data_IF_342602027935
#
_entry.id   IF_342602027935
#
_cell.length_a   1.000
_cell.length_b   1.000
_cell.length_c   1.000
_cell.angle_alpha   90.00
_cell.angle_beta   90.00
_cell.angle_gamma   90.00
#
_symmetry.space_group_name_H-M   'P 1'
#
loop_
_entity.id
_entity.type
_entity.pdbx_description
1 polymer ?
#
# COMPACT_ATOMS: atom_id res chain seq x y z
N UNK A 1 -1.71 25.61 0.32
CA UNK A 1 -1.05 24.18 0.31
C UNK A 1 0.28 24.36 -0.25
N UNK A 2 0.93 23.91 0.68
CA UNK A 2 2.25 23.44 0.53
C UNK A 2 2.88 22.62 -0.67
N UNK A 3 3.33 23.54 -1.56
CA UNK A 3 4.19 22.24 -2.61
C UNK A 3 5.09 21.37 -2.55
N UNK A 4 4.64 20.16 -3.40
CA UNK A 4 6.05 19.36 -3.53
C UNK A 4 6.76 19.90 -3.95
N UNK A 5 7.08 20.79 -5.18
CA UNK A 5 7.92 21.35 -5.53
C UNK A 5 9.64 21.56 -5.06
N UNK A 6 10.88 20.79 -5.60
CA UNK A 6 12.14 20.54 -5.34
C UNK A 6 12.24 19.86 -4.06
N UNK A 7 11.24 19.38 -3.05
CA UNK A 7 10.97 18.43 -2.09
C UNK A 7 11.85 17.43 -2.20
N UNK A 8 12.47 16.51 -1.55
CA UNK A 8 13.41 15.42 -1.64
C UNK A 8 12.31 14.22 -0.89
N UNK A 9 12.20 13.55 -1.85
CA UNK A 9 10.44 12.36 -1.20
C UNK A 9 11.72 10.75 -1.27
N UNK A 10 11.59 10.20 -0.69
CA UNK A 10 11.95 9.04 -0.54
C UNK A 10 10.78 7.80 -0.50
N UNK A 11 10.20 7.21 -1.68
CA UNK A 11 9.64 6.21 -1.67
C UNK A 11 10.04 5.01 -1.64
N UNK A 12 9.63 3.59 -0.66
CA UNK A 12 9.71 2.54 -0.35
C UNK A 12 9.13 1.58 -0.84
N UNK A 13 9.37 0.77 -1.84
CA UNK A 13 8.62 -0.05 -2.46
C UNK A 13 7.89 0.89 -4.05
N UNK A 14 8.83 1.20 -3.95
CA UNK A 14 8.39 2.82 -4.82
C UNK A 14 7.97 2.09 -7.08
N UNK A 15 8.55 0.87 -6.89
CA UNK A 15 8.55 -0.01 -8.40
C UNK A 15 7.31 -0.63 -8.44
N UNK A 16 6.31 -0.81 -7.22
CA UNK A 16 5.76 -1.24 -6.54
C UNK A 16 4.01 -0.99 -7.18
N UNK A 17 2.84 -1.33 -7.43
CA UNK A 17 2.07 -1.19 -7.83
C UNK A 17 1.13 0.29 -7.29
N UNK A 18 1.31 0.77 -5.88
CA UNK A 18 0.74 1.67 -5.45
C UNK A 18 1.76 2.96 -5.96
N UNK A 19 3.34 2.44 -5.31
CA UNK A 19 4.15 3.18 -5.13
C UNK A 19 5.15 4.09 -6.68
N UNK A 20 4.48 2.73 -7.81
CA UNK A 20 4.96 3.79 -9.11
C UNK A 20 3.61 4.88 -9.86
N UNK A 21 2.90 4.94 -8.96
CA UNK A 21 1.68 5.53 -9.12
C UNK A 21 1.76 6.98 -8.37
N UNK A 22 2.46 6.88 -7.12
CA UNK A 22 2.97 7.96 -6.51
C UNK A 22 4.10 8.30 -6.79
N UNK A 23 4.58 7.76 -7.28
CA UNK A 23 6.06 8.30 -8.30
C UNK A 23 5.78 9.31 -9.24
N UNK A 24 4.64 8.70 -10.04
CA UNK A 24 4.32 9.74 -11.27
C UNK A 24 3.93 11.20 -10.94
N UNK A 25 2.61 11.00 -9.73
CA UNK A 25 2.03 12.16 -9.21
C UNK A 25 2.68 12.94 -8.72
N UNK A 26 3.95 12.43 -7.95
CA UNK A 26 4.82 13.22 -7.16
C UNK A 26 6.18 13.94 -8.42
N UNK A 27 6.54 13.69 -8.92
CA UNK A 27 7.27 13.85 -10.11
C UNK A 27 6.32 15.08 -11.38
N UNK A 28 5.14 14.92 -11.25
CA UNK A 28 4.58 15.82 -11.98
C UNK A 28 3.99 16.92 -10.92
N UNK A 29 4.02 16.89 -9.69
CA UNK A 29 4.54 18.06 -8.83
C UNK A 29 5.83 18.80 -9.06
N UNK A 30 6.55 18.26 -9.35
CA UNK A 30 8.18 18.68 -9.37
C UNK A 30 8.97 17.97 -8.25
N UNK A 31 8.73 16.75 -7.20
CA UNK A 31 9.41 16.69 -6.47
C UNK A 31 10.58 16.08 -6.97
N UNK A 32 11.70 15.87 -6.14
CA UNK A 32 12.66 15.02 -6.44
C UNK A 32 12.59 13.79 -5.81
N UNK A 33 12.15 12.75 -6.63
CA UNK A 33 11.80 11.34 -5.79
C UNK A 33 13.30 10.35 -6.04
N UNK A 34 12.98 9.52 -4.83
CA UNK A 34 14.01 8.76 -4.83
C UNK A 34 13.13 7.08 -4.59
N UNK A 35 13.76 5.81 -5.39
CA UNK A 35 12.68 5.02 -5.39
C UNK A 35 13.65 4.21 -4.60
N UNK A 36 13.55 3.31 -3.47
CA UNK A 36 13.77 2.13 -3.03
C UNK A 36 13.19 0.94 -3.13
N UNK A 37 13.70 0.17 -3.76
CA UNK A 37 12.81 -0.84 -3.79
C UNK A 37 13.74 -2.37 -4.23
N UNK A 38 13.93 -3.47 -3.83
CA UNK A 38 14.33 -4.87 -4.14
C UNK A 38 14.18 -5.14 -5.17
N UNK A 39 12.89 -4.66 -6.38
CA UNK A 39 12.27 -5.29 -6.97
C UNK A 39 12.26 -6.58 -7.21
N UNK A 40 11.41 -7.35 -5.93
CA UNK A 40 10.99 -8.81 -5.41
C UNK A 40 9.66 -8.65 -6.16
N UNK A 41 8.78 -7.49 -6.34
CA UNK A 41 7.44 -7.95 -6.79
C UNK A 41 7.40 -6.62 -7.47
N UNK A 42 8.03 -5.37 -7.40
CA UNK A 42 7.86 -4.05 -8.51
C UNK A 42 8.78 -4.16 -9.78
N UNK A 43 8.32 -3.41 -10.43
CA UNK A 43 8.82 -3.63 -11.82
C UNK A 43 9.57 -2.00 -12.81
N UNK A 44 10.55 -2.56 -12.43
CA UNK A 44 11.38 -1.19 -13.35
C UNK A 44 10.48 -0.52 -14.30
N UNK A 45 10.04 -1.21 -14.68
CA UNK A 45 9.11 -0.95 -16.37
C UNK A 45 8.19 0.37 -15.97
N UNK A 46 7.67 0.25 -14.44
CA UNK A 46 6.63 0.98 -13.77
C UNK A 46 7.16 2.64 -14.11
N UNK A 47 8.08 2.87 -13.59
CA UNK A 47 8.97 3.67 -13.66
C UNK A 47 9.04 4.81 -14.86
N UNK A 48 8.95 6.40 -14.84
CA UNK A 48 8.95 6.72 -15.69
C UNK A 48 10.25 7.08 -16.13
N UNK A 49 10.89 6.57 -17.60
CA UNK A 49 12.57 6.94 -18.08
C UNK A 49 12.63 8.14 -18.22
N UNK A 50 13.89 8.57 -18.09
CA UNK A 50 14.70 9.75 -18.44
C UNK A 50 13.67 10.78 -17.66
N UNK A 51 13.58 10.87 -16.38
CA UNK A 51 13.12 11.99 -15.44
C UNK A 51 14.27 12.25 -14.63
N UNK A 52 14.95 13.53 -15.40
CA UNK A 52 16.11 13.92 -14.10
C UNK A 52 15.95 13.96 -12.62
N UNK A 53 14.38 14.03 -12.21
CA UNK A 53 14.34 14.15 -10.78
C UNK A 53 14.05 12.87 -10.51
N UNK A 54 14.12 11.55 -10.36
CA UNK A 54 13.83 10.80 -9.85
C UNK A 54 15.19 10.01 -10.35
N UNK A 55 15.54 9.26 -9.06
CA UNK A 55 16.44 8.57 -8.59
C UNK A 55 16.12 7.26 -8.38
N UNK A 56 16.42 6.14 -8.70
CA UNK A 56 15.92 4.79 -8.14
C UNK A 56 17.71 4.07 -7.66
N UNK A 57 16.92 3.56 -6.40
CA UNK A 57 17.83 2.82 -5.86
C UNK A 57 18.15 1.23 -5.92
N UNK A 58 18.46 0.03 -5.81
CA UNK A 58 18.08 -1.06 -5.86
C UNK A 58 18.18 -1.59 -4.19
N UNK A 59 17.53 -1.68 -3.28
CA UNK A 59 18.12 -2.30 -2.00
C UNK A 59 16.96 -2.67 -1.25
N UNK A 60 16.47 -3.50 -0.08
CA UNK A 60 15.94 -3.76 0.83
C UNK A 60 15.87 -3.21 2.16
N UNK A 61 14.66 -3.15 2.70
CA UNK A 61 14.45 -2.61 3.90
C UNK A 61 15.38 -3.18 5.15
N UNK A 62 15.00 -4.86 4.48
CA UNK A 62 15.45 -5.28 5.96
C UNK A 62 17.34 -5.05 6.19
N UNK A 63 17.93 -4.44 5.27
CA UNK A 63 19.21 -3.79 5.74
C UNK A 63 19.21 -2.54 6.20
N UNK A 64 19.44 -2.67 7.43
CA UNK A 64 19.25 -1.58 8.46
C UNK A 64 20.06 -0.19 7.62
N UNK A 65 21.33 -0.62 7.59
CA UNK A 65 22.39 0.39 6.90
C UNK A 65 22.16 1.36 5.22
N UNK A 66 21.58 0.43 4.44
CA UNK A 66 20.83 0.44 2.98
C UNK A 66 19.83 1.59 3.37
N UNK A 67 18.65 1.28 4.76
CA UNK A 67 18.21 2.69 4.92
C UNK A 67 18.28 3.86 5.57
N UNK A 68 19.51 3.37 6.67
CA UNK A 68 19.78 4.59 6.82
C UNK A 68 20.41 5.60 5.57
N UNK A 69 21.41 5.23 4.83
CA UNK A 69 21.82 6.05 3.91
C UNK A 69 21.21 6.63 2.62
N UNK A 70 19.70 5.59 2.62
CA UNK A 70 18.86 6.37 1.54
C UNK A 70 18.12 7.21 2.12
N UNK A 71 17.67 7.05 3.44
CA UNK A 71 16.88 8.17 4.21
C UNK A 71 17.37 9.27 4.44
N UNK A 72 18.86 9.58 4.72
CA UNK A 72 19.66 11.24 4.70
C UNK A 72 19.38 11.59 3.59
N UNK A 73 19.38 13.00 3.70
CA UNK A 73 18.57 14.01 3.35
C UNK A 73 17.36 14.32 2.63
N UNK A 74 16.42 13.15 2.98
CA UNK A 74 14.88 13.36 2.67
C UNK A 74 14.34 14.28 3.47
N UNK A 75 13.09 14.51 2.99
CA UNK A 75 12.51 15.54 3.94
C UNK A 75 10.91 14.87 4.25
N UNK A 76 10.84 13.65 2.83
CA UNK A 76 9.39 13.21 3.07
C UNK A 76 9.81 11.68 2.58
N UNK A 77 9.22 10.92 3.59
CA UNK A 77 9.10 9.26 3.50
C UNK A 77 7.66 8.71 3.22
N UNK A 78 7.60 8.43 2.17
CA UNK A 78 6.23 7.17 1.47
C UNK A 78 6.96 5.69 1.92
N UNK A 79 6.70 5.34 3.26
CA UNK A 79 6.67 3.82 2.99
C UNK A 79 5.74 2.82 2.72
N UNK A 80 5.94 2.29 1.35
CA UNK A 80 5.27 1.31 0.69
C UNK A 80 5.46 -0.21 0.89
N UNK A 81 7.02 -0.16 1.07
CA UNK A 81 7.77 -1.97 0.90
C UNK A 81 7.00 -2.73 2.02
N UNK A 82 6.95 -3.68 1.49
CA UNK A 82 6.59 -5.42 2.07
C UNK A 82 6.03 -6.17 1.42
N UNK A 83 5.75 -7.34 2.17
CA UNK A 83 5.40 -8.18 1.03
C UNK A 83 4.15 -8.20 1.14
N UNK A 84 3.05 -8.13 0.24
CA UNK A 84 2.00 -7.74 -0.01
C UNK A 84 0.45 -8.80 0.29
N UNK A 85 0.92 -10.07 -0.61
CA UNK A 85 0.12 -11.21 -0.89
C UNK A 85 -0.13 -11.93 0.30
N UNK A 86 -1.75 -12.05 0.41
CA UNK A 86 -1.98 -12.55 1.86
C UNK A 86 -1.71 -14.56 1.81
N UNK A 87 -2.24 -14.85 0.57
CA UNK A 87 -1.45 -16.77 0.47
C UNK A 87 -0.68 -17.23 1.02
N UNK A 88 0.82 -16.05 0.47
CA UNK A 88 2.43 -16.16 1.13
C UNK A 88 2.72 -16.53 2.34
N UNK A 89 1.70 -15.53 2.59
CA UNK A 89 1.84 -15.75 4.77
C UNK A 89 1.53 -16.82 5.21
N UNK A 90 0.98 -17.58 4.80
CA UNK A 90 0.63 -18.82 5.33
C UNK A 90 1.87 -19.66 5.23
N UNK A 91 2.47 -19.27 4.49
CA UNK A 91 3.90 -20.30 3.83
C UNK A 91 5.18 -20.23 4.56
N UNK A 92 5.08 -18.47 4.16
CA UNK A 92 6.49 -17.94 4.90
C UNK A 92 6.17 -16.85 5.83
N UNK A 93 5.55 -17.39 6.88
CA UNK A 93 5.49 -16.13 8.00
C UNK A 93 6.33 -15.47 8.47
N UNK A 94 7.42 -16.50 8.85
CA UNK A 94 8.78 -15.42 9.04
C UNK A 94 9.13 -14.08 8.34
N UNK A 95 8.91 -14.38 7.19
CA UNK A 95 9.69 -13.64 6.10
C UNK A 95 8.49 -12.15 5.98
N UNK A 96 7.62 -12.57 6.58
CA UNK A 96 6.41 -11.32 6.76
C UNK A 96 6.62 -10.29 7.72
N UNK A 97 7.01 -11.01 8.83
CA UNK A 97 7.54 -10.48 10.04
C UNK A 97 9.03 -9.62 9.99
N UNK A 98 9.77 -10.18 9.54
CA UNK A 98 11.15 -9.68 8.73
C UNK A 98 10.68 -8.64 7.80
N UNK A 99 10.10 -8.52 7.05
CA UNK A 99 9.50 -7.27 5.89
C UNK A 99 9.19 -6.80 6.27
N UNK A 100 7.60 -6.44 7.00
CA UNK A 100 6.42 -6.12 7.44
C UNK A 100 7.42 -5.19 8.67
N UNK A 101 7.38 -5.77 9.29
CA UNK A 101 7.82 -5.41 10.99
C UNK A 101 8.88 -5.14 10.92
N UNK A 102 10.08 -5.72 10.93
CA UNK A 102 11.33 -5.33 11.29
C UNK A 102 12.20 -4.39 10.32
N UNK A 103 11.41 -4.84 8.76
CA UNK A 103 11.79 -3.66 7.93
C UNK A 103 11.61 -2.25 7.99
N UNK A 104 10.42 -2.61 8.50
CA UNK A 104 9.53 -1.14 8.30
C UNK A 104 10.03 -0.15 10.12
N UNK A 105 10.64 -0.96 11.04
CA UNK A 105 11.14 -0.66 12.20
C UNK A 105 12.83 0.21 11.46
N UNK A 106 13.01 -0.25 10.83
CA UNK A 106 15.01 0.15 9.87
C UNK A 106 14.36 1.44 9.42
N UNK A 107 12.96 1.34 8.44
CA UNK A 107 12.80 3.06 8.27
C UNK A 107 12.62 3.94 9.23
N UNK A 108 11.40 3.91 9.79
CA UNK A 108 11.04 4.51 11.26
C UNK A 108 12.13 5.47 12.30
N UNK A 109 12.92 3.91 12.68
CA UNK A 109 13.76 4.45 13.45
C UNK A 109 15.23 6.06 12.63
N UNK A 110 15.51 4.72 11.06
CA UNK A 110 15.95 5.90 10.44
C UNK A 110 15.35 7.41 10.11
N UNK A 111 14.00 7.57 10.01
CA UNK A 111 13.11 8.65 9.88
C UNK A 111 13.71 9.45 11.41
N UNK A 112 13.23 8.80 12.48
CA UNK A 112 13.27 9.62 13.79
C UNK A 112 14.82 10.36 14.18
N UNK A 113 16.03 9.22 13.55
CA UNK A 113 17.23 9.52 13.84
C UNK A 113 17.66 10.84 12.67
N UNK A 114 17.09 11.08 11.78
CA UNK A 114 17.22 12.25 10.83
C UNK A 114 16.50 13.44 11.42
N UNK A 115 17.82 14.38 10.45
CA UNK A 115 17.54 15.71 11.27
C UNK A 115 16.13 16.63 9.88
N UNK A 116 16.61 16.27 9.02
CA UNK A 116 15.87 16.39 7.71
C UNK A 116 13.86 15.92 7.23
N UNK A 117 13.94 15.13 7.86
CA UNK A 117 12.38 14.24 7.73
C UNK A 117 11.66 15.26 8.30
N UNK A 118 10.94 15.51 8.20
CA UNK A 118 9.38 16.06 8.15
C UNK A 118 8.31 15.28 8.78
N UNK A 119 8.06 14.47 7.61
CA UNK A 119 7.14 13.61 7.71
C UNK A 119 7.32 12.49 6.63
N UNK A 120 6.76 11.44 7.84
CA UNK A 120 6.55 9.71 7.60
C UNK A 120 5.35 9.72 6.73
N UNK A 121 4.53 9.21 5.80
CA UNK A 121 3.39 8.57 5.55
C UNK A 121 3.52 6.60 5.68
N UNK A 122 2.84 5.93 6.72
CA UNK A 122 3.10 4.63 6.65
C UNK A 122 2.04 4.06 6.40
N UNK A 123 1.94 3.41 5.20
CA UNK A 123 0.92 2.85 4.85
C UNK A 123 0.79 1.37 5.10
N UNK A 124 -0.46 0.80 6.31
CA UNK A 124 -0.99 -0.23 6.53
C UNK A 124 -1.70 -0.75 5.78
N UNK A 125 -3.07 -1.01 5.99
CA UNK A 125 -3.98 -1.81 5.53
C UNK A 125 -5.27 -1.80 6.37
N UNK A 126 -6.48 -1.72 5.83
CA UNK A 126 -7.76 -2.42 6.22
C UNK A 126 -7.45 -3.94 6.58
N UNK A 127 -7.42 -4.85 6.54
CA UNK A 127 -6.65 -6.23 6.92
C UNK A 127 -6.79 -6.29 8.37
N UNK A 128 -6.10 -5.23 9.29
CA UNK A 128 -5.78 -5.39 10.54
C UNK A 128 -7.46 -5.13 11.59
N UNK A 129 -8.38 -5.14 10.74
CA UNK A 129 -9.42 -5.02 11.30
C UNK A 129 -10.42 -6.56 11.20
N UNK A 130 -9.81 -7.53 10.26
CA UNK A 130 -10.58 -8.20 10.10
C UNK A 130 -12.00 -8.46 9.94
N UNK A 131 -12.80 -9.04 10.26
CA UNK A 131 -14.32 -9.09 10.17
C UNK A 131 -15.02 -7.79 10.35
N UNK A 132 -15.44 -6.99 9.75
CA UNK A 132 -16.55 -5.89 10.43
C UNK A 132 -17.51 -6.27 11.17
N UNK A 133 -17.23 -5.88 12.55
CA UNK A 133 -17.81 -5.87 13.82
C UNK A 133 -19.45 -4.77 13.39
N UNK A 134 -19.03 -3.71 12.97
CA UNK A 134 -19.67 -2.84 12.35
C UNK A 134 -19.26 -1.80 11.04
N UNK A 135 -20.30 -1.70 10.65
CA UNK A 135 -20.35 -0.45 9.39
C UNK A 135 -20.71 0.47 9.45
N UNK A 136 -20.34 2.10 8.38
CA UNK A 136 -18.99 1.94 8.38
C UNK A 136 -18.35 1.79 9.22
N UNK A 137 -16.85 1.30 8.85
CA UNK A 137 -15.25 0.84 9.70
C UNK A 137 -15.00 2.08 9.89
N UNK A 138 -14.59 2.73 10.77
CA UNK A 138 -14.06 3.98 11.62
C UNK A 138 -12.28 3.44 11.68
N UNK A 139 -11.80 4.54 12.27
CA UNK A 139 -10.39 4.21 13.07
C UNK A 139 -10.61 3.73 14.68
N UNK A 140 -11.51 3.69 15.03
CA UNK A 140 -11.74 3.40 16.32
C UNK A 140 -12.21 1.70 15.97
N UNK A 141 -12.54 1.14 14.56
CA UNK A 141 -13.26 -0.34 14.85
C UNK A 141 -11.94 -1.28 14.89
N UNK A 142 -12.22 -2.54 16.46
CA UNK A 142 -11.55 -3.18 16.71
C UNK A 142 -10.51 -3.82 15.55
N UNK A 143 -9.02 -4.06 16.68
CA UNK A 143 -8.42 -4.88 15.58
C UNK A 143 -8.32 -6.30 16.21
N UNK A 144 -8.74 -7.21 14.55
CA UNK A 144 -8.84 -8.39 14.70
C UNK A 144 -8.19 -9.36 13.20
N UNK A 145 -7.14 -9.10 12.97
CA UNK A 145 -6.58 -9.79 12.12
C UNK A 145 -6.41 -11.19 11.88
N UNK A 146 -6.94 -11.71 10.91
CA UNK A 146 -6.82 -13.24 10.43
C UNK A 146 -5.82 -13.94 9.53
N UNK A 147 -4.23 -12.67 9.18
CA UNK A 147 -4.16 -13.57 8.48
C UNK A 147 -2.18 -12.78 9.03
N UNK A 148 -1.22 -13.66 8.68
CA UNK A 148 0.51 -13.21 9.43
C UNK A 148 0.17 -11.89 8.67
N UNK A 149 0.07 -12.23 7.24
CA UNK A 149 0.21 -10.62 6.41
C UNK A 149 -0.62 -9.47 7.66
N UNK A 150 -1.72 -9.66 7.79
CA UNK A 150 -2.51 -8.46 8.38
C UNK A 150 -1.53 -8.17 10.16
N UNK A 151 -1.24 -9.21 10.97
CA UNK A 151 -0.56 -9.41 12.11
C UNK A 151 0.75 -8.73 11.89
N UNK A 152 1.72 -9.01 10.65
CA UNK A 152 2.97 -8.13 10.60
C UNK A 152 2.49 -6.56 10.35
N UNK A 153 1.70 -6.38 9.50
CA UNK A 153 1.02 -5.06 9.35
C UNK A 153 0.69 -3.95 10.43
N UNK A 154 -0.13 -4.96 11.07
CA UNK A 154 -0.62 -4.07 12.16
C UNK A 154 0.39 -4.04 13.40
N UNK A 155 2.07 -4.69 13.35
CA UNK A 155 2.65 -4.70 14.30
C UNK A 155 3.59 -3.65 13.97
N UNK A 156 3.72 -3.53 12.75
CA UNK A 156 4.38 -1.96 11.92
C UNK A 156 3.55 -0.66 12.39
N UNK A 157 2.18 -0.99 12.16
CA UNK A 157 1.20 0.44 12.55
C UNK A 157 1.04 0.73 13.85
N UNK A 158 1.29 -0.02 14.85
CA UNK A 158 1.37 0.21 16.17
C UNK A 158 2.73 0.97 16.54
N UNK A 159 3.70 0.47 15.63
CA UNK A 159 5.24 0.30 16.44
C UNK A 159 5.58 1.93 15.97
N UNK A 160 4.47 2.08 14.97
CA UNK A 160 4.90 3.48 14.37
C UNK A 160 4.16 4.96 14.79
N UNK A 161 3.27 4.50 15.60
CA UNK A 161 2.68 4.53 16.91
C UNK A 161 2.69 5.07 17.94
N UNK A 162 3.65 4.14 18.34
CA UNK A 162 4.25 4.55 19.59
C UNK A 162 5.35 5.34 19.41
N UNK A 163 6.40 4.64 18.39
CA UNK A 163 7.19 6.27 18.39
C UNK A 163 7.13 7.20 17.92
N UNK A 164 5.69 7.91 17.73
CA UNK A 164 5.13 8.99 17.44
C UNK A 164 5.26 9.58 19.22
N UNK A 165 4.22 8.87 19.52
CA UNK A 165 3.96 9.03 21.30
C UNK A 165 5.25 8.95 22.28
N UNK A 166 5.79 8.45 22.21
CA UNK A 166 7.48 8.18 22.33
C UNK A 166 8.69 9.47 22.40
N UNK A 167 8.88 9.71 21.11
CA UNK A 167 9.85 10.26 20.06
C UNK A 167 9.43 11.69 19.52
N UNK A 168 8.18 11.86 19.48
CA UNK A 168 7.60 12.86 18.40
C UNK A 168 7.92 12.55 16.36
N UNK A 169 7.91 11.12 16.79
CA UNK A 169 7.79 10.30 15.17
C UNK A 169 7.07 11.33 14.45
N UNK A 170 7.10 12.23 13.42
CA UNK A 170 6.45 12.31 12.62
C UNK A 170 5.68 11.98 11.09
N UNK A 171 4.99 10.49 11.80
CA UNK A 171 4.26 9.92 11.13
C UNK A 171 2.84 9.82 10.88
N UNK A 172 2.22 9.87 9.94
CA UNK A 172 0.54 9.66 9.25
C UNK A 172 0.76 8.11 8.97
N UNK A 173 -0.31 7.29 9.74
CA UNK A 173 -0.70 5.93 9.44
C UNK A 173 -1.97 5.85 8.53
N UNK A 174 -1.86 5.28 7.02
CA UNK A 174 -2.91 5.12 6.38
C UNK A 174 -3.27 3.81 6.57
N UNK A 175 -4.54 3.33 6.71
CA UNK A 175 -5.35 2.32 6.33
C UNK A 175 -6.15 2.20 5.10
N UNK A 176 -5.69 1.67 4.36
CA UNK A 176 -6.19 1.97 2.76
C UNK A 176 -7.11 0.10 2.71
N UNK A 177 -8.04 0.75 2.07
CA UNK A 177 -8.96 -0.58 2.23
C UNK A 177 -8.86 -0.97 0.66
N UNK A 178 -9.25 -2.05 -0.20
CA UNK A 178 -9.11 -2.61 -1.73
C UNK A 178 -8.44 -1.52 -2.81
N UNK A 179 -7.24 -1.25 -2.89
CA UNK A 179 -6.90 -0.63 -4.00
C UNK A 179 -6.68 -1.65 -5.48
N UNK A 180 -7.45 -0.55 -6.37
CA UNK A 180 -7.23 -1.44 -7.48
C UNK A 180 -6.83 -0.49 -8.78
N UNK A 181 -6.36 -1.12 -9.98
CA UNK A 181 -6.12 0.00 -11.00
C UNK A 181 -5.16 -0.79 -12.27
N UNK A 182 -4.65 -0.01 -13.35
CA UNK A 182 -3.71 -0.26 -13.73
C UNK A 182 -2.42 -1.05 -13.28
N UNK A 183 -1.96 -2.19 -14.22
CA UNK A 183 -0.49 -2.92 -13.57
C UNK A 183 -1.19 -3.88 -13.76
N UNK A 184 0.00 -4.84 -13.29
CA UNK A 184 -0.18 -5.90 -12.83
C UNK A 184 0.33 -6.13 -11.37
N UNK A 185 -0.38 -6.62 -10.84
CA UNK A 185 -0.30 -7.39 -9.14
C UNK A 185 -0.29 -8.81 -9.29
N UNK A 186 -0.21 -9.56 -7.85
CA UNK A 186 -0.94 -10.36 -7.79
C UNK A 186 -2.35 -10.69 -8.22
N UNK A 187 -2.67 -12.32 -8.17
CA UNK A 187 -3.88 -12.69 -8.69
C UNK A 187 -4.82 -12.17 -6.92
N UNK A 188 -5.03 -11.17 -7.03
CA UNK A 188 -6.11 -10.65 -5.87
C UNK A 188 -7.84 -10.47 -6.39
N UNK A 189 -8.54 -10.38 -6.39
CA UNK A 189 -10.09 -10.60 -6.60
C UNK A 189 -10.42 -9.70 -7.99
N UNK A 190 -10.29 -8.96 -8.01
CA UNK A 190 -9.78 -8.00 -9.53
C UNK A 190 -9.32 -8.35 -10.36
N UNK A 191 -7.62 -8.55 -10.32
CA UNK A 191 -6.70 -9.45 -11.37
C UNK A 191 -7.55 -11.00 -11.76
N UNK A 192 -7.85 -11.68 -10.88
CA UNK A 192 -8.15 -12.57 -11.37
C UNK A 192 -9.61 -13.21 -12.03
N UNK A 193 -10.97 -12.44 -11.39
CA UNK A 193 -11.85 -12.40 -11.97
C UNK A 193 -11.42 -11.83 -13.74
N UNK A 194 -10.66 -10.99 -14.30
CA UNK A 194 -10.31 -10.37 -15.19
C UNK A 194 -9.32 -11.43 -15.95
N UNK A 195 -8.56 -11.89 -15.18
CA UNK A 195 -7.47 -13.44 -15.85
C UNK A 195 -7.85 -14.69 -16.72
N UNK A 196 -9.65 -14.82 -15.41
CA UNK A 196 -10.25 -16.21 -15.88
C UNK A 196 -11.31 -15.36 -17.03
N UNK A 197 -11.79 -14.38 -17.36
CA UNK A 197 -12.61 -13.55 -18.22
C UNK A 197 -11.57 -13.61 -19.51
N UNK A 198 -10.22 -12.95 -19.48
CA UNK A 198 -9.25 -13.07 -20.75
C UNK A 198 -9.13 -13.97 -21.18
N UNK A 199 -8.92 -15.40 -20.48
CA UNK A 199 -8.73 -16.92 -20.71
C UNK A 199 -10.03 -17.60 -21.70
N UNK A 200 -10.94 -16.80 -21.65
CA UNK A 200 -12.15 -17.60 -22.17
C UNK A 200 -12.95 -18.12 -21.85
N UNK A 201 -12.60 -18.63 -19.84
CA UNK A 201 -13.56 -18.74 -19.25
C UNK A 201 -15.09 -18.55 -19.14
N UNK A 202 -15.90 -19.57 -18.79
CA UNK A 202 -17.09 -19.53 -19.11
C UNK A 202 -18.15 -19.74 -17.61
N UNK A 203 -17.32 -20.51 -16.62
CA UNK A 203 -17.60 -20.98 -15.26
C UNK A 203 -16.17 -20.43 -14.62
N UNK A 204 -16.60 -19.57 -14.15
CA UNK A 204 -15.38 -18.93 -13.06
C UNK A 204 -15.04 -19.33 -12.15
N UNK A 205 -14.30 -19.77 -11.60
CA UNK A 205 -13.64 -20.35 -9.86
C UNK A 205 -13.45 -19.20 -9.18
N UNK A 206 -14.22 -18.99 -8.30
CA UNK A 206 -14.06 -17.90 -7.48
C UNK A 206 -14.87 -18.41 -5.42
N UNK A 207 -13.58 -18.33 -4.49
CA UNK A 207 -14.25 -18.52 -3.46
C UNK A 207 -15.91 -17.86 -2.92
N UNK A 208 -15.41 -17.34 -1.40
CA UNK A 208 -16.45 -16.51 -1.40
C UNK A 208 -17.01 -15.36 -1.92
N UNK A 209 -18.66 -15.58 -3.19
CA UNK A 209 -19.08 -14.49 -3.18
C UNK A 209 -19.92 -13.71 -2.65
N UNK A 210 -20.22 -14.09 -1.83
CA UNK A 210 -21.00 -13.30 -1.16
C UNK A 210 -20.60 -11.60 0.23
N UNK A 211 -18.91 -12.16 -0.18
CA UNK A 211 -18.46 -10.91 0.91
C UNK A 211 -18.27 -9.85 -0.13
N UNK A 212 -18.41 -8.75 0.38
CA UNK A 212 -18.18 -7.07 0.59
C UNK A 212 -16.72 -6.94 0.50
N UNK A 213 -16.60 -5.62 -0.13
CA UNK A 213 -15.43 -4.79 -0.14
C UNK A 213 -15.82 -3.33 -0.78
N UNK A 214 -15.26 -2.58 -0.17
CA UNK A 214 -14.57 -1.36 -0.88
C UNK A 214 -13.61 -1.23 -1.64
N UNK A 215 -14.12 -0.91 -2.92
CA UNK A 215 -12.78 -0.29 -3.72
C UNK A 215 -12.30 0.56 -4.12
N UNK A 216 -10.84 1.17 -3.74
CA UNK A 216 -10.60 2.51 -4.23
C UNK A 216 -9.59 2.49 -5.31
N UNK A 217 -9.98 3.22 -6.03
CA UNK A 217 -8.93 3.34 -7.72
C UNK A 217 -7.74 3.99 -6.81
N UNK A 218 -6.26 3.71 -7.65
CA UNK A 218 -5.12 3.80 -7.55
C UNK A 218 -5.00 5.57 -6.88
N UNK A 219 -5.06 5.92 -8.28
CA UNK A 219 -5.25 7.23 -8.39
C UNK A 219 -5.66 8.31 -7.01
N UNK A 220 -6.20 7.51 -6.48
CA UNK A 220 -7.07 8.27 -5.39
C UNK A 220 -6.45 7.52 -4.11
N UNK A 221 -6.11 6.78 -3.71
CA UNK A 221 -5.16 6.04 -2.97
C UNK A 221 -3.91 6.82 -2.66
N UNK A 222 -3.13 6.86 -4.00
CA UNK A 222 -2.07 8.13 -4.09
C UNK A 222 -2.37 9.39 -3.75
N UNK A 223 -3.46 9.94 -4.30
CA UNK A 223 -4.11 11.44 -3.82
C UNK A 223 -4.18 11.63 -2.12
N UNK A 224 -5.00 10.42 -1.41
CA UNK A 224 -4.95 10.76 -0.29
C UNK A 224 -3.79 10.57 0.45
N UNK A 225 -2.45 9.87 -0.03
CA UNK A 225 -1.41 9.50 0.88
C UNK A 225 -0.52 10.90 0.61
N UNK A 226 -0.59 11.37 -0.72
CA UNK A 226 -0.07 12.99 -0.79
C UNK A 226 -0.62 14.06 -0.02
N UNK A 227 -1.62 13.61 -0.23
CA UNK A 227 -3.07 14.64 1.16
C UNK A 227 -2.28 14.70 2.17
N UNK A 228 -1.75 13.69 2.56
CA UNK A 228 -1.57 13.19 4.30
C UNK A 228 -0.32 13.74 4.13
N UNK A 229 0.69 13.54 3.43
CA UNK A 229 1.88 14.17 3.71
C UNK A 229 2.10 15.82 3.54
N UNK A 230 1.26 16.17 3.10
CA UNK A 230 1.06 17.84 2.82
C UNK A 230 0.36 18.30 4.55
N UNK A 231 -0.58 17.71 4.92
CA UNK A 231 -1.11 18.29 6.28
C UNK A 231 -0.45 17.99 7.36
N UNK A 232 0.28 19.10 7.95
CA UNK A 232 1.01 18.85 9.13
C UNK A 232 -0.42 17.95 10.08
N UNK A 233 -1.48 18.75 10.17
CA UNK A 233 -2.58 18.11 11.43
C UNK A 233 -2.38 16.80 11.38
N UNK A 234 -2.20 15.93 10.09
CA UNK A 234 -2.22 14.69 10.02
C UNK A 234 -1.31 14.15 10.70
N UNK A 235 -0.43 14.11 11.00
CA UNK A 235 0.80 13.92 11.96
C UNK A 235 0.56 13.19 13.22
N UNK A 236 0.88 12.48 13.43
CA UNK A 236 -0.06 11.17 14.94
C UNK A 236 -1.29 10.75 14.15
N UNK A 237 -1.64 11.12 12.86
CA UNK A 237 -3.09 10.52 13.12
C UNK A 237 -2.95 9.25 12.15
N UNK A 238 -4.14 8.53 12.46
CA UNK A 238 -4.63 6.88 11.99
C UNK A 238 -5.57 7.36 10.80
N UNK A 239 -5.80 7.28 9.67
CA UNK A 239 -6.75 7.39 8.78
C UNK A 239 -7.25 6.39 7.74
N UNK A 240 -7.97 6.06 7.55
CA UNK A 240 -8.65 4.81 6.69
C UNK A 240 -8.42 5.52 5.44
N UNK A 241 -8.71 5.07 4.12
CA UNK A 241 -8.32 5.27 2.79
C UNK A 241 -9.62 4.55 2.00
N UNK A 242 -10.92 5.18 2.17
CA UNK A 242 -11.87 4.16 1.62
C UNK A 242 -12.59 4.88 0.32
N UNK A 243 -13.49 4.37 -0.90
CA UNK A 243 -14.32 5.24 -1.09
C UNK A 243 -15.78 4.78 -0.80
N UNK A 244 -16.23 4.86 0.50
CA UNK A 244 -17.25 4.81 0.97
C UNK A 244 -18.58 3.83 0.53
N UNK A 245 -18.03 3.02 -0.73
CA UNK A 245 -19.09 1.98 -1.40
C UNK A 245 -18.65 0.60 -1.56
N UNK A 246 -19.44 -0.07 -0.80
CA UNK A 246 -18.88 -1.33 -0.87
C UNK A 246 -19.61 -2.42 -1.93
N UNK A 247 -18.97 -3.37 -2.56
CA UNK A 247 -19.71 -3.79 -3.47
C UNK A 247 -19.59 -5.19 -3.46
N UNK A 248 -20.77 -6.60 -3.44
CA UNK A 248 -20.71 -7.78 -3.15
C UNK A 248 -19.63 -8.22 -4.53
N UNK A 249 -18.82 -9.32 -4.40
CA UNK A 249 -17.93 -9.82 -5.10
C UNK A 249 -18.72 -10.47 -6.75
N UNK A 250 -19.70 -11.03 -5.78
CA UNK A 250 -20.76 -11.65 -7.44
C UNK A 250 -21.33 -10.55 -8.29
N UNK A 251 -21.40 -9.51 -7.61
CA UNK A 251 -21.86 -8.02 -8.35
C UNK A 251 -20.72 -7.65 -8.95
N UNK A 252 -19.52 -7.73 -8.70
CA UNK A 252 -18.26 -7.01 -9.08
C UNK A 252 -18.11 -8.08 -10.33
N UNK A 253 -18.01 -9.12 -10.50
CA UNK A 253 -18.03 -10.32 -11.72
C UNK A 253 -19.18 -10.06 -12.53
N UNK A 254 -20.79 -9.76 -12.31
CA UNK A 254 -21.46 -9.43 -13.51
C UNK A 254 -21.25 -8.10 -13.82
N UNK A 255 -20.61 -7.08 -13.49
CA UNK A 255 -19.93 -5.84 -13.89
C UNK A 255 -18.99 -6.30 -14.78
N UNK A 256 -17.87 -6.67 -14.43
CA UNK A 256 -16.77 -7.00 -15.45
C UNK A 256 -17.22 -7.78 -16.51
N UNK A 257 -17.97 -8.84 -16.10
CA UNK A 257 -18.64 -9.48 -17.65
C UNK A 257 -19.14 -8.90 -18.59
N UNK A 258 -20.12 -7.73 -17.94
CA UNK A 258 -20.50 -6.72 -18.65
C UNK A 258 -19.86 -6.07 -19.86
N UNK A 259 -18.76 -5.35 -18.79
CA UNK A 259 -18.07 -4.49 -19.37
C UNK A 259 -17.26 -5.58 -20.65
N UNK A 260 -16.91 -6.55 -20.35
CA UNK A 260 -15.81 -7.71 -21.52
C UNK A 260 -17.02 -8.11 -22.22
N UNK A 261 -18.23 -7.77 -22.27
CA UNK A 261 -19.84 -8.53 -23.12
C UNK A 261 -19.24 -9.39 -22.86
N UNK A 262 -18.85 -10.25 -21.88
CA UNK A 262 -19.07 -12.03 -22.17
C UNK A 262 -20.01 -12.24 -21.09
N UNK A 263 -20.56 -13.55 -21.36
CA UNK A 263 -21.81 -14.32 -20.48
C UNK A 263 -20.79 -14.97 -19.68
N UNK A 264 -20.43 -15.21 -18.33
CA UNK A 264 -20.19 -15.68 -17.42
C UNK A 264 -21.40 -16.46 -15.92
N UNK A 265 -21.14 -17.75 -15.78
CA UNK A 265 -21.21 -17.96 -14.70
C UNK A 265 -20.08 -18.12 -13.39
N UNK A 266 -20.72 -18.44 -12.18
CA UNK A 266 -20.04 -18.32 -11.29
C UNK A 266 -19.59 -20.03 -10.32
N UNK A 267 -18.96 -20.70 -10.38
CA UNK A 267 -18.23 -22.11 -9.87
C UNK A 267 -17.83 -22.03 -8.57
N UNK A 268 -18.46 -21.99 -7.68
CA UNK A 268 -17.92 -22.29 -6.46
C UNK A 268 -17.13 -23.15 -5.69
N UNK A 269 -15.78 -22.73 -5.43
CA UNK A 269 -15.15 -23.40 -4.78
C UNK A 269 -14.93 -23.70 -3.80
N UNK A 270 -15.72 -25.16 -3.20
CA UNK A 270 -16.32 -25.85 -2.02
C UNK A 270 -14.83 -25.84 -0.77
#
# INVERSE_FOLDING_TARGET
>A
MTSFRDKAILITGGAGFIGSEAVNQLLNEGAKVTVFDNFSSGKKHYLPKGNKKLRIIKGDITNERAVINVTKDQEIVLHLAALPFIPDSFYYPVDFFKVNTIGSMHVFWSAVKSKTVETVVNISTSEIYGSAQYTPMDENHPTSPYSTYAVSKLAADRAAFTLHKENGFPVVILRPFNTFGPRYTEPYIIPEIIGQILRGTKELNLGNVNSTRDFTFVSDTVKAMISAAKEKKAIGEIINIGSQNEIRIGDLVTKLSKIAKIKTKIKRDE
#
